data_IF_080166009768
#
_entry.id   IF_080166009768
#
_cell.length_a   1.000
_cell.length_b   1.000
_cell.length_c   1.000
_cell.angle_alpha   90.00
_cell.angle_beta   90.00
_cell.angle_gamma   90.00
#
_symmetry.space_group_name_H-M   'P 1'
#
loop_
_entity.id
_entity.type
_entity.pdbx_description
1 polymer ?
#
# COMPACT_ATOMS: atom_id res chain seq x y z
N UNK A 1 4.70 7.19 -29.93
CA UNK A 1 4.71 6.46 -28.63
C UNK A 1 3.74 7.23 -27.59
N UNK A 2 2.92 6.18 -27.47
CA UNK A 2 1.61 6.53 -26.03
C UNK A 2 3.08 7.58 -24.52
N UNK A 3 2.70 7.93 -24.40
CA UNK A 3 3.16 8.04 -23.04
C UNK A 3 2.84 8.32 -21.74
N UNK A 4 2.53 7.66 -20.60
CA UNK A 4 1.54 7.93 -19.73
C UNK A 4 1.36 9.61 -19.22
N UNK A 5 0.15 9.69 -19.05
CA UNK A 5 0.22 11.28 -18.33
C UNK A 5 -0.63 10.78 -16.33
N UNK A 6 0.05 11.45 -15.94
CA UNK A 6 -0.93 11.58 -14.07
C UNK A 6 -1.90 12.50 -14.53
N UNK A 7 -2.95 11.94 -13.82
CA UNK A 7 -4.16 12.80 -13.68
C UNK A 7 -4.51 12.07 -11.76
N UNK A 8 -5.14 13.08 -11.04
CA UNK A 8 -6.08 13.16 -10.10
C UNK A 8 -6.92 13.08 -10.27
N UNK A 9 -8.03 12.13 -10.23
CA UNK A 9 -9.87 12.45 -10.23
C UNK A 9 -10.00 13.03 -9.10
N UNK A 10 -11.23 14.20 -9.35
CA UNK A 10 -11.21 14.92 -8.13
C UNK A 10 -12.85 15.54 -8.53
N UNK A 11 -14.26 15.22 -8.30
CA UNK A 11 -15.17 15.45 -8.40
C UNK A 11 -15.91 15.00 -9.42
N UNK A 12 -16.01 13.93 -10.56
CA UNK A 12 -15.93 13.91 -11.50
C UNK A 12 -15.13 13.75 -12.85
N UNK A 13 -14.35 14.39 -12.40
CA UNK A 13 -13.28 15.09 -13.51
C UNK A 13 -11.81 14.54 -13.09
N UNK A 14 -11.08 14.43 -14.32
CA UNK A 14 -9.40 13.95 -14.28
C UNK A 14 -8.56 14.94 -14.46
N UNK A 15 -8.14 15.32 -13.40
CA UNK A 15 -6.75 17.05 -13.58
C UNK A 15 -5.91 16.45 -13.57
N UNK A 16 -5.02 16.85 -14.88
CA UNK A 16 -3.94 16.60 -15.17
C UNK A 16 -2.79 17.22 -14.71
N UNK A 17 -1.64 15.96 -13.86
CA UNK A 17 -0.20 17.28 -13.31
C UNK A 17 0.49 17.95 -13.92
N UNK A 18 0.77 17.34 -14.91
CA UNK A 18 1.64 18.17 -16.37
C UNK A 18 0.55 18.49 -17.36
N UNK A 19 0.87 20.22 -18.33
CA UNK A 19 0.21 20.22 -19.25
C UNK A 19 0.24 19.25 -20.18
N UNK A 20 -0.89 19.07 -20.86
CA UNK A 20 -1.06 18.17 -22.39
C UNK A 20 -1.78 18.81 -22.99
N UNK A 21 -1.11 19.07 -24.26
CA UNK A 21 -1.71 19.64 -25.66
C UNK A 21 -2.25 19.14 -26.53
N UNK A 22 -3.72 18.18 -25.88
CA UNK A 22 -4.35 17.72 -27.00
C UNK A 22 -5.30 18.32 -27.63
N UNK A 23 -5.55 17.93 -28.80
CA UNK A 23 -7.06 18.47 -29.70
C UNK A 23 -8.16 18.33 -29.16
N UNK A 24 -9.06 19.07 -29.18
CA UNK A 24 -10.10 19.03 -29.02
C UNK A 24 -10.92 17.83 -29.42
N UNK A 25 -11.51 16.97 -28.61
CA UNK A 25 -12.20 15.35 -29.22
C UNK A 25 -11.40 14.21 -29.49
N UNK A 26 -9.82 14.60 -28.56
CA UNK A 26 -8.92 13.29 -28.98
C UNK A 26 -9.46 12.06 -27.77
N UNK A 27 -9.56 10.95 -28.32
CA UNK A 27 -10.01 9.49 -27.92
C UNK A 27 -8.57 9.66 -26.71
N UNK A 28 -8.35 9.33 -25.73
CA UNK A 28 -7.63 8.58 -24.71
C UNK A 28 -7.77 7.40 -24.27
N UNK A 29 -6.70 6.64 -23.58
CA UNK A 29 -7.29 5.49 -23.05
C UNK A 29 -6.88 5.85 -21.19
N UNK A 30 -7.47 5.31 -20.35
CA UNK A 30 -7.41 5.50 -19.10
C UNK A 30 -6.91 4.27 -18.21
N UNK A 31 -5.92 4.49 -17.75
CA UNK A 31 -5.32 3.21 -16.84
C UNK A 31 -5.33 4.00 -15.60
N UNK A 32 -6.66 3.41 -14.45
CA UNK A 32 -6.97 3.89 -12.85
C UNK A 32 -5.89 2.57 -12.03
N UNK A 33 -5.43 3.12 -11.39
CA UNK A 33 -4.58 2.21 -10.41
C UNK A 33 -5.62 2.29 -8.81
N UNK A 34 -6.64 1.69 -9.34
CA UNK A 34 -6.94 1.89 -7.88
C UNK A 34 -6.79 1.11 -6.96
N UNK A 35 -6.11 1.68 -5.69
CA UNK A 35 -5.33 1.33 -3.89
C UNK A 35 -6.51 -0.02 -4.14
N UNK A 36 -6.40 -1.00 -4.39
CA UNK A 36 -7.10 -1.97 -3.88
C UNK A 36 -6.75 -2.16 -2.51
N UNK A 37 -7.24 -1.31 -1.44
CA UNK A 37 -7.31 -1.51 -0.27
C UNK A 37 -7.70 -3.05 -0.07
N UNK A 38 -6.70 -3.80 0.21
CA UNK A 38 -6.81 -4.99 0.52
C UNK A 38 -7.92 -5.05 1.60
N UNK A 39 -8.86 -5.36 2.35
CA UNK A 39 -9.66 -5.48 3.06
C UNK A 39 -9.31 -6.51 4.18
N UNK A 40 -9.14 -5.97 5.16
CA UNK A 40 -8.56 -6.95 6.22
C UNK A 40 -9.22 -8.48 6.07
N UNK A 41 -8.31 -9.65 6.55
CA UNK A 41 -9.02 -10.68 6.26
C UNK A 41 -10.10 -10.93 7.29
N UNK A 42 -9.79 -10.51 8.94
CA UNK A 42 -11.01 -10.59 9.65
C UNK A 42 -11.64 -8.92 10.00
N UNK A 43 -12.73 -8.95 9.28
CA UNK A 43 -13.84 -7.97 9.78
C UNK A 43 -14.70 -8.06 10.88
N UNK A 44 -14.89 -9.01 11.30
CA UNK A 44 -15.52 -9.15 12.68
C UNK A 44 -14.73 -8.48 13.91
N UNK A 45 -16.08 -7.50 14.24
CA UNK A 45 -14.94 -7.22 15.82
C UNK A 45 -14.19 -8.08 16.81
N UNK A 46 -15.31 -8.92 16.94
CA UNK A 46 -15.16 -9.74 18.15
C UNK A 46 -13.98 -10.85 17.89
N UNK A 47 -14.27 -11.56 16.32
CA UNK A 47 -13.00 -12.27 15.76
C UNK A 47 -11.95 -11.68 16.02
N UNK A 48 -12.19 -10.22 15.76
CA UNK A 48 -10.42 -9.94 15.60
C UNK A 48 -10.09 -8.83 17.09
N UNK A 49 -10.99 -9.24 18.27
CA UNK A 49 -10.48 -9.23 19.46
C UNK A 49 -9.66 -10.63 19.81
N UNK A 50 -10.39 -11.40 19.47
CA UNK A 50 -9.70 -13.17 20.03
C UNK A 50 -8.34 -12.99 19.17
N UNK A 51 -8.22 -12.82 17.93
CA UNK A 51 -7.06 -13.26 16.85
C UNK A 51 -6.04 -11.60 17.52
N UNK A 52 -6.35 -10.79 18.10
CA UNK A 52 -5.24 -9.49 18.72
C UNK A 52 -4.63 -10.35 20.21
N UNK A 53 -5.58 -10.93 21.14
CA UNK A 53 -5.08 -11.66 21.87
C UNK A 53 -4.49 -12.81 22.16
N UNK A 54 -4.66 -13.63 20.81
CA UNK A 54 -3.50 -14.84 21.27
C UNK A 54 -2.51 -14.36 20.51
N UNK A 55 -2.32 -13.37 19.32
CA UNK A 55 -1.08 -12.92 18.93
C UNK A 55 -0.47 -12.32 19.75
N UNK A 56 -0.44 -11.11 20.94
CA UNK A 56 -0.17 -10.99 21.60
C UNK A 56 0.08 -11.95 23.12
N UNK A 57 0.04 -12.48 23.58
CA UNK A 57 -0.07 -14.32 23.73
C UNK A 57 1.23 -14.72 23.35
N UNK A 58 0.97 -15.29 22.63
CA UNK A 58 2.21 -15.42 21.38
C UNK A 58 3.72 -14.71 21.43
N UNK A 59 3.28 -13.48 21.29
CA UNK A 59 4.62 -12.37 21.46
C UNK A 59 5.34 -12.42 22.83
N UNK A 60 4.60 -12.61 23.44
CA UNK A 60 4.73 -12.30 25.33
C UNK A 60 5.60 -13.75 25.08
N UNK A 61 5.16 -15.09 24.21
CA UNK A 61 5.81 -16.39 25.01
C UNK A 61 7.27 -16.74 24.10
N UNK A 62 7.15 -16.13 23.15
CA UNK A 62 8.62 -15.52 22.35
C UNK A 62 8.84 -14.51 22.31
N UNK A 63 9.28 -13.60 23.18
CA UNK A 63 9.93 -12.44 23.80
C UNK A 63 11.44 -12.54 22.90
N UNK A 64 11.75 -11.15 22.12
CA UNK A 64 13.02 -10.90 21.74
C UNK A 64 14.24 -10.72 22.97
N UNK A 65 14.82 -11.80 22.54
CA UNK A 65 16.14 -11.72 23.62
C UNK A 65 16.85 -10.48 23.94
N UNK A 66 17.58 -10.27 25.10
CA UNK A 66 18.20 -9.17 25.38
C UNK A 66 19.35 -8.66 24.48
N UNK A 67 19.87 -9.71 24.20
CA UNK A 67 21.19 -10.04 22.96
C UNK A 67 20.74 -10.14 21.65
N UNK A 68 19.83 -9.87 20.95
CA UNK A 68 18.90 -9.84 19.95
C UNK A 68 19.78 -8.78 19.41
N UNK A 69 20.85 -9.03 17.76
CA UNK A 69 21.40 -7.84 17.07
C UNK A 69 19.69 -6.75 16.64
N UNK A 70 20.71 -5.63 16.50
CA UNK A 70 19.53 -4.86 15.73
C UNK A 70 19.57 -4.72 13.99
N UNK A 71 18.67 -5.32 13.65
CA UNK A 71 18.45 -5.21 12.18
C UNK A 71 18.67 -3.92 11.78
N UNK A 72 19.73 -3.18 11.06
CA UNK A 72 20.19 -2.07 10.64
C UNK A 72 19.89 -2.52 8.99
N UNK A 73 19.08 -1.52 7.92
CA UNK A 73 19.38 -0.93 6.48
C UNK A 73 20.46 -2.44 5.99
N UNK A 74 21.16 -1.71 6.23
CA UNK A 74 22.42 -2.24 5.87
C UNK A 74 22.59 -4.08 5.95
N UNK A 75 22.62 -4.10 6.99
CA UNK A 75 22.09 -5.96 7.19
C UNK A 75 21.31 -6.83 6.96
N UNK A 76 20.53 -6.25 6.33
CA UNK A 76 18.66 -6.57 5.33
C UNK A 76 19.31 -6.60 4.21
N UNK A 77 19.87 -6.14 3.93
CA UNK A 77 20.53 -5.63 2.56
C UNK A 77 21.85 -6.73 1.94
N UNK A 78 22.74 -6.69 3.08
CA UNK A 78 23.99 -7.49 2.70
C UNK A 78 23.91 -8.93 2.97
N UNK A 79 22.48 -10.09 3.22
CA UNK A 79 22.03 -10.99 3.17
C UNK A 79 22.06 -11.87 1.69
N UNK A 80 23.13 -11.75 0.72
CA UNK A 80 22.99 -12.20 -0.54
C UNK A 80 23.61 -14.04 -0.26
#
# INVERSE_FOLDING_TARGET
MPHPLKAVYHNGTFVLKTDCHLPEGAEVELWVNSSQLIAPKISDPREKAIFLRSLVEKMQQYPIPATAPELTRESLHERR
#
